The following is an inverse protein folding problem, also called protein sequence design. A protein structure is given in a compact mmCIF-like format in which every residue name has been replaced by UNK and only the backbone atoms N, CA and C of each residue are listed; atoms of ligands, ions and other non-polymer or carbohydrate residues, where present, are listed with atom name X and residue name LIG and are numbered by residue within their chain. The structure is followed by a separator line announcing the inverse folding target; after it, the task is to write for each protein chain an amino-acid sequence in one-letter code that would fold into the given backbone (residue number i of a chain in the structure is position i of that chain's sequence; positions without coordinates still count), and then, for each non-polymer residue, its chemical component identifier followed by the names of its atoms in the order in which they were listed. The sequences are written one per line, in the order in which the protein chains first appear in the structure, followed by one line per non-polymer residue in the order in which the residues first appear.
data_IF_325219965249
#
_entry.id   IF_325219965249
#
_cell.length_a   1.000
_cell.length_b   1.000
_cell.length_c   1.000
_cell.angle_alpha   90.00
_cell.angle_beta   90.00
_cell.angle_gamma   90.00
#
_symmetry.space_group_name_H-M   'P 1'
#
loop_
_entity.id
_entity.type
_entity.pdbx_description
1 polymer ?
#
# COMPACT_ATOMS: atom_id res chain seq x y z
N UNK A 1 -1.90 -3.07 25.23
CA UNK A 1 -1.58 -3.06 23.94
C UNK A 1 -0.57 -3.75 23.36
N UNK A 2 -0.74 -4.48 22.79
CA UNK A 2 0.79 -5.87 21.93
C UNK A 2 0.47 -5.02 20.61
N UNK A 3 1.52 -4.27 20.31
CA UNK A 3 1.62 -4.50 18.54
C UNK A 3 2.03 -5.08 18.60
N UNK A 4 1.58 -6.18 17.12
CA UNK A 4 2.26 -6.07 16.02
C UNK A 4 3.42 -5.87 15.44
N UNK A 5 4.59 -6.64 15.34
CA UNK A 5 5.74 -6.48 14.85
C UNK A 5 5.28 -5.99 13.83
N UNK A 6 6.22 -5.42 12.84
CA UNK A 6 6.10 -4.48 11.37
C UNK A 6 6.95 -5.66 10.51
N UNK A 7 6.10 -6.40 9.60
CA UNK A 7 6.86 -7.45 8.84
C UNK A 7 6.85 -7.08 7.37
N UNK A 8 7.54 -7.61 6.45
CA UNK A 8 7.58 -7.76 4.95
C UNK A 8 5.90 -8.42 4.41
N UNK A 9 5.33 -7.39 3.80
CA UNK A 9 4.19 -8.45 2.88
C UNK A 9 4.13 -9.50 2.37
N UNK A 10 5.32 -10.25 1.91
CA UNK A 10 5.55 -11.52 1.48
C UNK A 10 5.22 -12.26 2.65
N UNK A 11 5.92 -12.19 4.48
CA UNK A 11 4.61 -12.79 4.89
C UNK A 11 3.59 -13.27 5.53
N UNK A 12 2.83 -12.03 5.12
CA UNK A 12 1.48 -11.88 4.89
C UNK A 12 0.90 -12.80 3.69
N UNK A 13 1.75 -13.31 2.57
CA UNK A 13 1.13 -14.41 1.59
C UNK A 13 0.96 -13.31 0.08
N UNK A 14 1.08 -12.09 0.42
CA UNK A 14 1.24 -11.33 -0.92
C UNK A 14 2.44 -12.02 -1.66
N UNK A 15 2.96 -11.60 -2.73
CA UNK A 15 3.63 -11.78 -3.97
C UNK A 15 3.67 -10.38 -5.06
N UNK A 16 4.96 -10.19 -5.42
CA UNK A 16 5.54 -9.00 -5.79
C UNK A 16 4.81 -9.07 -6.97
N UNK A 17 4.27 -9.74 -7.74
CA UNK A 17 3.66 -9.61 -9.15
C UNK A 17 2.20 -8.23 -8.87
N UNK A 18 1.83 -8.66 -7.75
CA UNK A 18 0.62 -7.88 -6.85
C UNK A 18 0.66 -6.37 -6.49
N UNK A 19 2.06 -6.04 -6.59
CA UNK A 19 2.18 -4.58 -6.07
C UNK A 19 1.62 -3.64 -7.50
N UNK A 20 1.83 -3.83 -8.40
CA UNK A 20 0.58 -2.76 -9.53
C UNK A 20 -0.88 -2.92 -9.25
N UNK A 21 -1.18 -4.06 -8.88
CA UNK A 21 -2.76 -4.96 -8.86
C UNK A 21 -2.86 -3.94 -7.22
N UNK A 22 -2.53 -4.03 -6.34
CA UNK A 22 -3.20 -3.49 -5.07
C UNK A 22 -2.83 -2.02 -5.11
N UNK A 23 -1.80 -1.05 -6.24
CA UNK A 23 -1.54 -0.25 -6.29
C UNK A 23 -2.80 0.62 -6.83
N UNK A 24 -3.27 -0.02 -8.00
CA UNK A 24 -4.69 0.67 -8.50
C UNK A 24 -6.01 0.43 -7.70
N UNK A 25 -6.03 -0.68 -6.91
CA UNK A 25 -6.90 -0.85 -5.94
C UNK A 25 -7.02 -0.01 -5.35
N UNK A 26 -5.84 0.70 -4.48
CA UNK A 26 -6.07 1.29 -3.44
C UNK A 26 -6.23 2.89 -3.85
N UNK A 27 -5.90 3.20 -5.26
CA UNK A 27 -6.85 3.98 -5.55
C UNK A 27 -8.13 4.37 -6.43
N UNK A 28 -7.96 3.20 -6.74
CA UNK A 28 -9.80 3.05 -7.48
C UNK A 28 -10.85 3.12 -5.99
N UNK A 29 -10.56 2.47 -5.37
CA UNK A 29 -11.50 1.52 -3.69
C UNK A 29 -11.19 2.87 -2.45
N UNK A 30 -10.04 3.38 -2.09
CA UNK A 30 -9.83 4.48 -1.35
C UNK A 30 -10.15 5.56 -1.55
N UNK A 31 -10.62 6.26 -2.15
CA UNK A 31 -10.99 7.61 -3.04
C UNK A 31 -10.86 8.70 -1.32
N UNK A 32 -12.29 8.33 -0.27
CA UNK A 32 -11.89 9.36 0.98
C UNK A 32 -10.72 9.26 1.94
N UNK A 33 -10.14 8.51 1.67
CA UNK A 33 -8.87 8.17 2.49
C UNK A 33 -7.89 9.15 1.48
N UNK A 34 -7.58 9.01 0.60
CA UNK A 34 -6.99 9.55 -0.32
C UNK A 34 -7.10 10.88 -0.47
N UNK A 35 -8.17 11.67 -0.86
CA UNK A 35 -9.02 12.59 -0.83
C UNK A 35 -8.07 13.54 0.49
N UNK A 36 -8.09 12.59 1.89
CA UNK A 36 -8.20 13.52 3.18
C UNK A 36 -6.97 13.30 3.69
N UNK A 37 -5.76 12.39 2.52
CA UNK A 37 -4.39 12.69 3.04
C UNK A 37 -3.81 13.95 2.97
N UNK A 38 -2.68 14.16 4.58
CA UNK A 38 -1.61 14.86 4.51
C UNK A 38 -1.34 16.08 3.16
N UNK A 39 -0.97 14.80 2.55
CA UNK A 39 -0.26 15.51 1.35
C UNK A 39 -1.04 14.37 0.11
N UNK A 40 -1.25 14.86 -1.69
CA UNK A 40 -1.38 14.41 -2.21
C UNK A 40 -0.65 13.41 -2.32
N UNK A 41 -1.05 11.59 -2.96
CA UNK A 41 0.24 10.89 -3.26
C UNK A 41 -0.20 10.58 -5.16
N UNK A 42 0.74 10.42 -5.39
CA UNK A 42 0.65 10.14 -7.51
C UNK A 42 0.85 8.77 -7.30
N UNK A 43 -0.03 7.68 -8.14
CA UNK A 43 0.41 6.25 -8.35
C UNK A 43 2.28 5.84 -8.16
N UNK A 44 3.01 6.07 -8.48
CA UNK A 44 4.24 5.58 -8.17
C UNK A 44 4.39 5.77 -6.71
N UNK A 45 4.06 6.96 -6.11
CA UNK A 45 4.24 6.96 -4.73
C UNK A 45 3.86 5.94 -4.12
N UNK A 46 2.24 5.95 -4.19
CA UNK A 46 1.57 4.55 -3.61
C UNK A 46 2.30 3.17 -4.02
N UNK A 47 2.82 3.30 -5.20
CA UNK A 47 3.27 1.42 -5.51
C UNK A 47 4.42 1.53 -4.81
N UNK A 48 5.65 2.22 -4.56
CA UNK A 48 6.46 2.82 -4.01
C UNK A 48 6.76 2.22 -2.84
N UNK A 49 5.56 2.35 -2.07
CA UNK A 49 5.16 1.93 -0.78
C UNK A 49 5.10 0.66 -0.16
N UNK A 50 4.35 -0.09 -1.18
CA UNK A 50 4.10 -1.20 -1.46
C UNK A 50 5.41 -2.37 -2.27
N UNK A 51 6.40 -1.59 -3.14
CA UNK A 51 7.23 -2.31 -3.17
C UNK A 51 8.57 -2.17 -1.74
N UNK A 52 8.73 -0.89 -0.92
CA UNK A 52 9.23 -0.66 -0.08
C UNK A 52 8.98 -1.69 0.72
N UNK A 53 7.74 -2.35 1.39
CA UNK A 53 7.42 -3.44 2.26
C UNK A 53 7.41 -4.61 2.03
N UNK A 54 7.36 -5.01 0.67
CA UNK A 54 7.43 -6.51 0.17
C UNK A 54 8.52 -7.18 1.01
#
# INVERSE_FOLDING_TARGET
NKLIAKKPLREYGMVESQIDEFTDMTIANQQRLLANNYVFLERDEIREIFANLY
#
